data_IF_952838359875
#
_entry.id   IF_952838359875
#
_cell.length_a   1.000
_cell.length_b   1.000
_cell.length_c   1.000
_cell.angle_alpha   90.00
_cell.angle_beta   90.00
_cell.angle_gamma   90.00
#
_symmetry.space_group_name_H-M   'P 1'
#
loop_
_entity.id
_entity.type
_entity.pdbx_description
1 polymer ?
#
# COMPACT_ATOMS: atom_id res chain seq x y z
N UNK A 1 24.08 -25.41 -17.66
CA UNK A 1 24.35 -24.49 -15.98
C UNK A 1 24.47 -23.43 -16.10
N UNK A 2 25.66 -22.52 -16.63
CA UNK A 2 25.68 -21.53 -16.49
C UNK A 2 25.14 -20.42 -16.21
N UNK A 3 23.54 -20.63 -17.64
CA UNK A 3 22.69 -19.83 -17.89
C UNK A 3 21.99 -19.90 -16.29
N UNK A 4 21.57 -20.74 -15.08
CA UNK A 4 20.79 -20.78 -14.24
C UNK A 4 21.80 -20.79 -13.31
N UNK A 5 23.00 -21.03 -13.07
CA UNK A 5 23.77 -19.72 -12.25
C UNK A 5 23.58 -17.99 -12.50
N UNK A 6 23.36 -17.81 -13.23
CA UNK A 6 23.35 -16.21 -13.88
C UNK A 6 21.82 -15.57 -13.62
N UNK A 7 20.63 -16.54 -13.59
CA UNK A 7 19.50 -16.12 -12.99
C UNK A 7 19.83 -16.00 -11.52
N UNK A 8 20.12 -17.45 -11.01
CA UNK A 8 20.37 -17.58 -9.35
C UNK A 8 21.00 -15.87 -8.67
N UNK A 9 21.83 -15.80 -9.36
CA UNK A 9 22.31 -14.72 -8.99
C UNK A 9 21.80 -13.14 -9.32
N UNK A 10 21.32 -12.97 -10.34
CA UNK A 10 20.23 -11.56 -10.41
C UNK A 10 19.07 -11.74 -9.15
N UNK A 11 17.97 -13.39 -9.29
CA UNK A 11 16.97 -13.61 -8.49
C UNK A 11 17.42 -12.89 -6.56
N UNK A 12 18.80 -12.85 -6.60
CA UNK A 12 19.13 -12.44 -5.50
C UNK A 12 19.74 -10.74 -5.05
N UNK A 13 19.34 -9.86 -6.10
CA UNK A 13 19.23 -8.98 -6.08
C UNK A 13 18.12 -8.52 -5.68
N UNK A 14 17.89 -7.32 -4.42
CA UNK A 14 16.99 -6.62 -3.80
C UNK A 14 16.30 -5.82 -4.68
N UNK A 15 16.76 -5.53 -5.84
CA UNK A 15 16.15 -4.37 -6.87
C UNK A 15 15.15 -4.84 -7.95
N UNK A 16 15.19 -6.39 -8.02
CA UNK A 16 15.08 -7.62 -9.06
C UNK A 16 13.63 -8.26 -8.32
N UNK A 17 12.37 -7.56 -8.26
CA UNK A 17 10.94 -7.81 -8.19
C UNK A 17 10.64 -9.03 -8.92
N UNK A 18 10.12 -10.24 -7.88
CA UNK A 18 10.09 -11.67 -8.20
C UNK A 18 8.98 -12.34 -8.36
N UNK A 19 7.91 -11.20 -7.93
CA UNK A 19 6.20 -11.53 -8.21
C UNK A 19 5.99 -12.79 -7.34
N UNK A 20 6.59 -13.39 -6.99
CA UNK A 20 6.31 -15.31 -6.58
C UNK A 20 6.15 -15.31 -4.87
N UNK A 21 7.08 -14.28 -4.36
CA UNK A 21 7.05 -13.99 -2.92
C UNK A 21 6.51 -12.98 -2.42
N UNK A 22 5.22 -12.78 -2.28
CA UNK A 22 4.23 -12.25 -1.89
C UNK A 22 3.82 -12.19 -0.82
N UNK A 23 4.56 -12.38 0.80
CA UNK A 23 3.75 -12.70 1.61
C UNK A 23 2.49 -11.54 1.61
N UNK A 24 1.30 -12.36 2.81
CA UNK A 24 0.15 -11.08 2.77
C UNK A 24 1.21 -10.01 3.62
N UNK A 25 0.76 -8.73 3.18
CA UNK A 25 1.45 -7.58 4.04
C UNK A 25 0.91 -7.68 5.40
N UNK A 26 1.75 -7.21 6.29
CA UNK A 26 1.56 -7.06 7.89
C UNK A 26 0.24 -6.02 7.98
N UNK A 27 -0.50 -6.36 9.28
CA UNK A 27 -1.83 -5.74 9.35
C UNK A 27 -1.57 -3.78 9.34
N UNK A 28 -2.45 -3.16 8.73
CA UNK A 28 -2.06 -1.85 8.50
C UNK A 28 -2.48 -1.11 10.29
N UNK A 29 -1.69 -0.84 10.64
CA UNK A 29 -1.63 0.45 11.35
C UNK A 29 -3.00 1.30 11.29
N UNK A 30 -3.06 1.96 10.30
CA UNK A 30 -3.89 3.49 9.67
C UNK A 30 -4.87 2.27 9.35
N UNK A 31 -6.21 2.82 10.28
CA UNK A 31 -7.70 2.19 8.67
C UNK A 31 -8.11 2.83 8.20
N UNK A 32 -8.78 3.32 7.06
CA UNK A 32 -9.50 3.91 6.50
C UNK A 32 -10.67 4.86 6.70
N UNK A 33 -10.80 4.27 8.11
CA UNK A 33 -12.48 5.03 8.38
C UNK A 33 -13.12 4.35 7.82
N UNK A 34 -13.00 3.38 6.78
CA UNK A 34 -14.39 2.89 6.45
C UNK A 34 -14.35 1.07 6.10
N UNK A 35 -15.22 0.94 7.78
CA UNK A 35 -14.83 -0.89 7.98
C UNK A 35 -15.31 -1.60 6.81
N UNK A 36 -16.11 -1.36 5.54
CA UNK A 36 -16.52 -2.40 4.70
C UNK A 36 -15.01 -2.15 3.25
N UNK A 37 -14.14 -1.04 3.49
CA UNK A 37 -13.14 -0.99 3.19
C UNK A 37 -11.73 -1.45 3.83
N UNK A 38 -11.51 -1.51 4.77
CA UNK A 38 -10.87 -2.22 5.30
C UNK A 38 -10.90 -4.03 5.85
N UNK A 39 -12.15 -4.33 5.24
CA UNK A 39 -12.14 -5.94 5.07
C UNK A 39 -11.46 -6.27 3.98
N UNK A 40 -11.94 -5.14 2.86
CA UNK A 40 -11.38 -5.66 1.70
C UNK A 40 -10.09 -5.84 1.08
N UNK A 41 -8.97 -4.45 1.97
CA UNK A 41 -7.77 -4.74 1.74
C UNK A 41 -7.00 -5.43 2.54
N UNK A 42 -5.73 -6.26 1.93
CA UNK A 42 -5.17 -7.25 2.57
C UNK A 42 -4.61 -7.23 3.61
N UNK A 43 -4.08 -5.76 4.04
CA UNK A 43 -3.74 -5.46 5.47
C UNK A 43 -5.05 -4.88 6.41
N UNK A 44 -6.16 -5.05 5.98
CA UNK A 44 -7.21 -4.55 6.86
C UNK A 44 -7.11 -2.82 7.14
N UNK A 45 -6.37 -2.01 6.02
CA UNK A 45 -6.19 -0.82 5.78
C UNK A 45 -5.82 -0.41 5.20
N UNK A 46 -5.04 0.47 5.24
CA UNK A 46 -3.63 1.35 4.25
C UNK A 46 -2.42 0.65 4.54
N UNK A 47 -1.88 0.27 3.40
CA UNK A 47 -0.33 -0.60 3.36
C UNK A 47 0.44 0.33 3.95
N UNK A 48 1.45 0.19 4.87
CA UNK A 48 2.60 1.06 5.30
C UNK A 48 3.65 1.36 4.36
N UNK A 49 4.86 1.88 4.69
CA UNK A 49 5.58 2.32 3.42
C UNK A 49 5.32 1.65 1.89
N UNK A 50 4.17 2.08 1.18
CA UNK A 50 3.75 1.34 0.17
C UNK A 50 2.77 2.86 -0.46
N UNK A 51 2.98 2.89 -1.94
CA UNK A 51 2.73 3.88 -2.59
C UNK A 51 0.62 3.34 -3.32
N UNK A 52 0.03 4.22 -2.76
CA UNK A 52 -1.65 3.71 -3.02
C UNK A 52 -2.12 4.75 -3.91
N UNK A 53 -2.63 4.27 -5.66
CA UNK A 53 -3.37 4.80 -6.49
C UNK A 53 -4.77 4.25 -6.28
N UNK A 54 -5.69 5.61 -6.26
CA UNK A 54 -7.04 5.30 -6.35
C UNK A 54 -7.65 6.12 -7.52
N UNK A 55 -8.04 5.06 -8.58
CA UNK A 55 -8.55 5.08 -9.62
C UNK A 55 -10.38 5.61 -9.13
N UNK A 56 -10.60 6.56 -9.89
CA UNK A 56 -12.44 6.63 -9.83
C UNK A 56 -12.87 7.12 -11.11
N UNK A 57 -13.82 6.82 -11.45
CA UNK A 57 -14.60 6.76 -12.40
C UNK A 57 -15.00 8.53 -13.23
N UNK A 58 -15.13 8.94 -12.68
CA UNK A 58 -15.36 10.32 -12.77
C UNK A 58 -14.72 11.55 -12.00
N UNK A 59 -14.43 12.92 -12.47
CA UNK A 59 -14.54 13.97 -11.58
C UNK A 59 -15.50 14.17 -10.86
N UNK A 60 -15.23 15.12 -10.03
CA UNK A 60 -16.26 15.70 -8.93
C UNK A 60 -17.06 14.57 -7.46
N UNK A 61 -16.80 13.14 -7.39
CA UNK A 61 -17.16 12.57 -6.94
C UNK A 61 -16.90 12.55 -5.00
N UNK A 62 -15.97 13.17 -5.08
CA UNK A 62 -15.22 13.92 -3.66
C UNK A 62 -14.28 12.88 -3.09
N UNK A 63 -13.09 12.65 -3.75
CA UNK A 63 -12.01 12.00 -4.10
C UNK A 63 -11.10 12.09 -2.90
N UNK A 64 -11.47 13.46 -2.17
CA UNK A 64 -10.26 13.53 -0.86
C UNK A 64 -11.14 12.88 0.17
N UNK A 65 -12.72 12.64 -0.03
CA UNK A 65 -13.25 12.06 0.92
C UNK A 65 -12.99 10.82 1.28
N UNK A 66 -12.28 9.90 0.65
CA UNK A 66 -11.87 8.62 1.25
C UNK A 66 -10.57 9.03 2.00
N UNK A 67 -10.04 9.22 1.53
CA UNK A 67 -8.58 10.20 2.03
C UNK A 67 -8.81 10.96 3.47
N UNK A 68 -10.01 11.86 3.53
CA UNK A 68 -9.93 12.88 5.12
C UNK A 68 -9.82 12.18 6.31
N UNK A 69 -10.41 11.01 6.53
CA UNK A 69 -10.61 9.50 7.52
C UNK A 69 -9.31 9.99 8.37
N UNK A 70 -8.55 9.22 7.27
CA UNK A 70 -6.68 8.95 7.56
C UNK A 70 -6.33 10.59 7.81
N UNK A 71 -6.43 11.21 6.71
CA UNK A 71 -5.73 12.50 6.90
C UNK A 71 -5.89 12.85 8.34
N UNK A 72 -7.23 13.25 9.28
CA UNK A 72 -7.48 13.59 9.98
C UNK A 72 -7.04 13.18 11.21
N UNK A 73 -6.55 11.49 11.52
CA UNK A 73 -5.94 10.66 11.87
C UNK A 73 -4.53 10.80 12.27
N UNK A 74 -4.27 11.38 10.61
CA UNK A 74 -2.66 11.26 11.51
C UNK A 74 -2.00 12.56 11.82
N UNK A 75 -3.14 13.39 11.09
CA UNK A 75 -2.62 14.87 11.75
C UNK A 75 -2.53 15.43 12.98
N UNK A 76 -3.34 14.08 13.88
CA UNK A 76 -3.01 14.28 15.67
C UNK A 76 -2.06 13.54 15.90
N UNK A 77 -1.44 12.86 15.60
CA UNK A 77 -0.70 11.92 15.66
C UNK A 77 1.03 12.77 15.68
N UNK A 78 1.01 13.72 15.67
CA UNK A 78 1.99 14.70 15.45
C UNK A 78 2.92 14.10 14.71
N UNK A 79 2.85 13.58 13.13
CA UNK A 79 3.21 13.85 12.21
C UNK A 79 2.98 14.32 11.08
N UNK A 80 3.91 14.77 9.99
CA UNK A 80 3.56 15.17 8.70
C UNK A 80 2.85 14.78 8.11
N UNK A 81 2.02 15.67 7.42
CA UNK A 81 1.17 14.94 6.62
C UNK A 81 1.67 16.17 5.43
N UNK A 82 1.40 15.15 4.43
CA UNK A 82 1.94 16.04 3.07
C UNK A 82 0.70 15.65 2.05
N UNK A 83 0.03 16.64 0.96
CA UNK A 83 -1.31 16.69 0.31
C UNK A 83 -0.79 16.54 -1.23
#
# INVERSE_FOLDING_TARGET
>A
MAAVQAIDFLLRDPRVWRGQDNPPPPPSRHATGFTALDDALPAGGWPEASLVEILFSADGLGELSLLLPALAALSTDDRHVLV
#
